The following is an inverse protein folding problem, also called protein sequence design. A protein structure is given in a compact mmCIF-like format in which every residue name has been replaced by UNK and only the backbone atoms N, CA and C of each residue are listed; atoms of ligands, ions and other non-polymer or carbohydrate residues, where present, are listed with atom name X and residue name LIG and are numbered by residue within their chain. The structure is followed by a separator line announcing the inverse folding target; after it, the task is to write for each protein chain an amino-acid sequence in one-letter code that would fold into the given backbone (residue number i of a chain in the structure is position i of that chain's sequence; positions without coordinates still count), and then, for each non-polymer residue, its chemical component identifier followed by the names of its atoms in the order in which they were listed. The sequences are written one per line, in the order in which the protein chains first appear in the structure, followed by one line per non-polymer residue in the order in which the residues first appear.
data_IF_432449160640
#
_entry.id   IF_432449160640
#
_cell.length_a   1.000
_cell.length_b   1.000
_cell.length_c   1.000
_cell.angle_alpha   90.00
_cell.angle_beta   90.00
_cell.angle_gamma   90.00
#
_symmetry.space_group_name_H-M   'P 1'
#
loop_
_entity.id
_entity.type
_entity.pdbx_description
1 polymer ?
#
# COMPACT_ATOMS: atom_id res chain seq x y z
N UNK A 1 1.97 9.38 -2.93
CA UNK A 1 0.84 8.16 -3.93
C UNK A 1 0.45 7.13 -2.65
N UNK A 2 0.65 6.80 -1.27
CA UNK A 2 0.24 5.74 -0.83
C UNK A 2 -0.89 6.65 -0.13
N UNK A 3 -0.35 7.86 0.51
CA UNK A 3 -1.53 8.50 1.55
C UNK A 3 -2.58 8.95 0.33
N UNK A 4 -2.27 9.38 -1.00
CA UNK A 4 -3.19 9.73 -2.40
C UNK A 4 -4.43 9.07 -2.46
N UNK A 5 -4.26 7.45 -2.23
CA UNK A 5 -5.17 6.79 -2.26
C UNK A 5 -5.88 6.21 -0.82
N UNK A 6 -5.42 6.30 0.36
CA UNK A 6 -5.64 6.25 1.04
C UNK A 6 -6.95 7.92 1.62
N UNK A 7 -6.22 8.77 0.88
CA UNK A 7 -7.52 9.99 1.22
C UNK A 7 -8.19 9.63 0.03
N UNK A 8 -8.45 9.50 -0.93
CA UNK A 8 -9.63 9.10 -2.03
C UNK A 8 -10.48 7.62 -1.42
N UNK A 9 -10.06 6.63 -0.77
CA UNK A 9 -10.77 5.54 0.47
C UNK A 9 -11.34 6.07 0.91
N UNK A 10 -11.08 7.34 1.73
CA UNK A 10 -11.20 7.53 2.70
C UNK A 10 -12.99 8.78 2.22
N UNK A 11 -12.52 9.23 1.02
CA UNK A 11 -14.02 10.10 0.65
C UNK A 11 -14.73 9.30 -0.23
N UNK A 12 -14.30 8.02 -0.51
CA UNK A 12 -15.34 7.29 -0.93
C UNK A 12 -16.01 6.48 0.24
N UNK A 13 -15.08 5.95 1.14
CA UNK A 13 -16.20 5.32 2.19
C UNK A 13 -17.15 6.43 3.30
N UNK A 14 -16.34 7.70 3.90
CA UNK A 14 -16.86 8.40 4.74
C UNK A 14 -17.68 9.95 4.21
N UNK A 15 -17.66 10.07 2.67
CA UNK A 15 -17.62 11.41 2.10
C UNK A 15 -16.66 12.49 2.48
N UNK A 16 -17.23 14.37 2.59
CA UNK A 16 -16.33 15.35 2.80
C UNK A 16 -15.68 15.17 3.94
N UNK A 17 -14.34 15.33 4.17
CA UNK A 17 -13.87 15.76 5.41
C UNK A 17 -14.20 16.95 5.68
N UNK A 18 -14.85 16.91 6.40
CA UNK A 18 -14.90 18.64 7.85
C UNK A 18 -14.32 18.58 8.38
N UNK A 19 -13.26 19.22 8.44
CA UNK A 19 -12.64 19.78 9.63
C UNK A 19 -13.21 20.59 10.53
N UNK A 20 -13.71 20.75 11.68
CA UNK A 20 -13.71 21.54 13.05
C UNK A 20 -12.76 22.63 12.95
N UNK A 21 -13.51 23.85 12.88
CA UNK A 21 -12.19 24.59 12.36
C UNK A 21 -11.51 24.97 13.58
N UNK A 22 -11.14 24.37 14.59
CA UNK A 22 -10.43 24.34 15.59
C UNK A 22 -9.70 23.09 16.35
N UNK A 23 -10.18 21.71 15.67
CA UNK A 23 -9.66 20.75 16.47
C UNK A 23 -7.99 19.74 16.06
N UNK A 24 -7.41 19.44 16.93
CA UNK A 24 -6.75 18.22 16.64
C UNK A 24 -6.96 17.58 14.96
N UNK A 25 -6.15 16.96 14.19
CA UNK A 25 -6.84 16.04 13.26
C UNK A 25 -7.10 14.67 13.80
N UNK A 26 -8.89 15.04 13.35
CA UNK A 26 -9.68 13.80 14.37
C UNK A 26 -9.82 12.71 14.14
N UNK A 27 -10.35 12.04 15.51
CA UNK A 27 -10.40 10.93 15.82
C UNK A 27 -10.47 9.46 14.59
N UNK A 28 -11.15 10.71 13.14
CA UNK A 28 -11.48 9.85 11.96
C UNK A 28 -10.52 9.85 11.38
N UNK A 29 -9.29 10.95 10.95
CA UNK A 29 -8.28 10.54 10.31
C UNK A 29 -7.35 9.15 10.89
N UNK A 30 -7.00 9.27 12.39
CA UNK A 30 -6.86 7.97 12.78
C UNK A 30 -6.97 6.83 12.39
N UNK A 31 -8.54 6.76 12.52
CA UNK A 31 -9.26 5.39 12.09
C UNK A 31 -8.93 5.34 10.32
N UNK A 32 -8.90 6.49 9.55
CA UNK A 32 -8.68 6.14 8.19
C UNK A 32 -7.10 5.79 7.82
N UNK A 33 -6.29 6.16 8.64
CA UNK A 33 -4.97 6.07 8.76
C UNK A 33 -4.67 4.60 9.01
N UNK A 34 -5.47 3.78 9.89
CA UNK A 34 -5.48 2.49 10.69
C UNK A 34 -6.05 1.86 9.72
N UNK A 35 -7.02 2.44 8.65
CA UNK A 35 -7.97 1.07 7.92
C UNK A 35 -6.87 0.71 6.54
N UNK A 36 -6.48 2.01 6.04
CA UNK A 36 -6.39 2.12 4.68
C UNK A 36 -4.90 2.69 3.85
N UNK A 37 -3.84 2.94 5.41
CA UNK A 37 -2.34 3.18 5.48
C UNK A 37 -1.85 1.89 5.70
N UNK A 38 -0.82 1.17 4.97
CA UNK A 38 -0.05 -0.02 4.96
C UNK A 38 1.03 0.94 6.49
N UNK A 39 1.07 -0.82 7.38
CA UNK A 39 2.10 -0.05 8.81
C UNK A 39 3.40 0.40 8.32
N UNK A 40 4.39 -0.01 7.14
CA UNK A 40 5.52 0.93 6.72
C UNK A 40 5.55 1.84 7.09
N UNK A 41 4.18 2.42 6.50
CA UNK A 41 4.29 3.88 5.88
C UNK A 41 4.04 4.92 7.34
N UNK A 42 3.57 4.02 8.64
CA UNK A 42 3.16 4.55 9.49
C UNK A 42 4.37 4.95 10.70
N UNK A 43 5.58 3.66 10.48
CA UNK A 43 6.41 3.80 11.16
C UNK A 43 7.48 5.10 10.62
N UNK A 44 7.70 4.76 9.32
CA UNK A 44 8.87 6.03 7.90
C UNK A 44 8.45 7.48 8.89
N UNK A 45 6.91 7.46 9.00
CA UNK A 45 6.79 8.77 9.12
C UNK A 45 5.60 9.28 10.56
N UNK A 46 6.52 9.71 11.63
CA UNK A 46 5.95 10.07 12.90
C UNK A 46 4.11 10.85 12.86
N UNK A 47 3.76 9.90 13.90
CA UNK A 47 2.26 9.90 13.57
C UNK A 47 1.70 11.28 13.35
N UNK A 48 1.76 12.83 13.89
CA UNK A 48 1.26 13.79 13.90
C UNK A 48 1.57 14.58 12.24
N UNK A 49 3.06 14.15 12.01
CA UNK A 49 2.70 14.65 10.54
C UNK A 49 1.88 14.18 9.55
N UNK A 50 1.94 12.68 9.77
CA UNK A 50 0.60 11.86 9.02
C UNK A 50 -0.64 12.38 8.60
N UNK A 51 -0.96 12.16 10.25
CA UNK A 51 -1.96 13.16 10.50
C UNK A 51 -2.58 14.32 9.63
N UNK A 52 -1.70 15.27 10.13
CA UNK A 52 -1.41 16.26 9.49
C UNK A 52 -1.82 16.51 7.78
N UNK A 53 -0.76 15.91 7.34
CA UNK A 53 -1.12 15.43 5.60
C UNK A 53 -1.86 14.97 5.26
N UNK A 54 -2.27 13.87 6.02
CA UNK A 54 -3.57 12.57 5.53
C UNK A 54 -5.30 13.90 5.93
N UNK A 55 -4.80 14.65 6.50
CA UNK A 55 -5.85 15.68 7.12
C UNK A 55 -6.17 16.88 5.52
N UNK A 56 -5.14 17.38 5.11
CA UNK A 56 -4.76 18.35 3.95
C UNK A 56 -5.37 17.34 2.58
N UNK A 57 -4.17 16.15 2.55
CA UNK A 57 -4.64 15.22 1.07
C UNK A 57 -6.36 15.18 1.27
N UNK A 58 -7.06 14.97 2.50
CA UNK A 58 -8.05 14.66 1.92
C UNK A 58 -9.20 15.96 2.10
N UNK A 59 -8.44 16.76 2.42
CA UNK A 59 -9.54 17.98 2.35
C UNK A 59 -9.62 18.72 1.36
N UNK A 60 -8.40 18.40 0.39
CA UNK A 60 -8.45 18.68 -1.04
C UNK A 60 -9.84 18.13 -2.04
N UNK A 61 -10.15 17.13 -1.15
CA UNK A 61 -11.07 16.16 -2.30
C UNK A 61 -12.52 16.41 -1.98
N UNK A 62 -12.20 17.80 -1.06
CA UNK A 62 -13.77 18.18 -0.57
C UNK A 62 -14.83 18.45 -1.80
N UNK A 63 -16.09 18.45 -1.78
CA UNK A 63 -16.79 18.90 -3.50
C UNK A 63 -16.45 17.44 -4.56
N UNK A 64 -15.63 16.76 -4.37
CA UNK A 64 -15.41 15.60 -4.91
C UNK A 64 -16.47 14.66 -5.65
N UNK A 65 -17.10 14.27 -6.19
CA UNK A 65 -18.38 13.11 -6.32
C UNK A 65 -17.75 11.91 -6.44
N UNK A 66 -17.97 11.13 -5.80
CA UNK A 66 -17.74 9.39 -5.55
C UNK A 66 -17.04 9.41 -6.71
N UNK A 67 -17.75 9.43 -8.33
CA UNK A 67 -17.40 8.92 -9.37
C UNK A 67 -16.06 9.63 -9.64
N UNK A 68 -15.52 10.48 -9.42
CA UNK A 68 -14.68 11.41 -9.62
C UNK A 68 -13.62 11.05 -8.40
N UNK A 69 -13.75 10.44 -7.60
CA UNK A 69 -12.52 9.94 -6.33
C UNK A 69 -12.47 8.56 -6.97
N UNK A 70 -13.44 7.31 -7.50
CA UNK A 70 -12.76 6.44 -7.78
C UNK A 70 -12.20 6.36 -8.93
N UNK A 71 -12.61 7.56 -10.15
CA UNK A 71 -12.09 7.42 -11.39
C UNK A 71 -10.62 7.48 -11.13
N UNK A 72 -10.46 8.31 -9.91
CA UNK A 72 -8.85 9.19 -9.81
C UNK A 72 -8.03 8.02 -9.54
N UNK A 73 -8.65 7.62 -8.44
CA UNK A 73 -8.04 6.32 -7.63
C UNK A 73 -7.81 4.89 -8.65
N UNK A 74 -8.71 4.88 -9.61
CA UNK A 74 -8.84 3.67 -10.92
C UNK A 74 -7.69 4.02 -11.85
N UNK A 75 -7.23 5.44 -12.00
CA UNK A 75 -6.40 5.93 -13.00
C UNK A 75 -5.05 5.81 -12.21
N UNK A 76 -4.83 6.72 -10.87
CA UNK A 76 -3.56 6.10 -10.27
C UNK A 76 -3.30 4.48 -10.26
N UNK A 77 -4.40 3.42 -9.97
CA UNK A 77 -3.86 2.00 -9.37
C UNK A 77 -3.87 1.71 -11.12
N UNK A 78 -4.14 1.99 -11.93
CA UNK A 78 -3.49 1.71 -13.21
C UNK A 78 -2.39 1.75 -13.80
N UNK A 79 -1.49 3.04 -13.11
CA UNK A 79 0.16 3.05 -13.66
C UNK A 79 0.53 2.48 -12.30
N UNK A 80 0.16 1.20 -11.39
CA UNK A 80 1.31 0.25 -10.96
C UNK A 80 1.27 -0.71 -11.76
N UNK A 81 2.37 -0.90 -11.61
CA UNK A 81 3.45 -2.70 -12.24
C UNK A 81 2.02 -3.84 -12.24
N UNK A 82 1.45 -3.74 -11.17
CA UNK A 82 0.66 -5.36 -10.87
C UNK A 82 -0.67 -4.83 -10.47
N UNK A 83 -1.34 -3.95 -10.98
CA UNK A 83 -2.70 -3.62 -10.82
C UNK A 83 -3.34 -4.76 -11.27
N UNK A 84 -4.54 -5.79 -10.63
CA UNK A 84 -5.26 -7.07 -11.26
C UNK A 84 -4.75 -8.15 -11.34
N UNK A 85 -3.18 -7.49 -11.13
CA UNK A 85 -2.96 -9.26 -10.65
C UNK A 85 -2.93 -9.96 -9.26
N UNK A 86 -2.82 -11.62 -8.89
CA UNK A 86 -3.20 -12.47 -7.98
C UNK A 86 -2.06 -12.46 -7.94
N UNK A 87 -2.22 -11.97 -6.36
CA UNK A 87 -0.57 -12.41 -5.35
C UNK A 87 -0.84 -13.98 -4.58
N UNK A 88 0.14 -14.72 -5.18
CA UNK A 88 0.68 -16.08 -4.28
C UNK A 88 1.54 -15.94 -3.92
N UNK A 89 1.75 -16.24 -2.33
CA UNK A 89 2.58 -16.34 -1.70
C UNK A 89 3.16 -17.92 -1.97
N UNK A 90 4.47 -17.86 -2.16
CA UNK A 90 4.97 -19.07 -2.48
C UNK A 90 6.64 -18.81 -1.96
N UNK A 91 6.68 -20.90 -1.71
CA UNK A 91 8.41 -20.78 -1.16
C UNK A 91 9.21 -21.25 -2.35
N UNK A 92 10.17 -20.70 -2.74
CA UNK A 92 11.43 -20.67 -3.95
C UNK A 92 12.16 -22.15 -3.22
N UNK A 93 11.92 -22.93 -3.59
CA UNK A 93 12.90 -23.83 -3.49
C UNK A 93 14.12 -24.12 -4.40
N UNK A 94 15.37 -22.92 -4.39
CA UNK A 94 16.51 -23.18 -4.78
C UNK A 94 16.33 -24.21 -6.43
N UNK A 95 16.69 -22.97 -7.38
CA UNK A 95 16.43 -23.49 -8.63
C UNK A 95 18.32 -23.30 -8.58
N UNK A 96 18.97 -24.41 -8.82
CA UNK A 96 20.48 -24.80 -9.12
C UNK A 96 20.96 -23.76 -9.75
N UNK A 97 21.41 -22.68 -9.82
CA UNK A 97 22.98 -22.19 -10.36
C UNK A 97 24.18 -22.56 -9.80
N UNK A 98 25.16 -24.03 -10.09
CA UNK A 98 26.00 -24.07 -10.44
C UNK A 98 27.07 -23.22 -10.15
N UNK A 99 27.44 -22.12 -8.77
CA UNK A 99 28.49 -21.56 -8.68
C UNK A 99 28.40 -21.03 -7.33
N UNK A 100 29.24 -21.66 -5.99
CA UNK A 100 29.69 -21.40 -5.35
C UNK A 100 29.96 -22.30 -4.02
N UNK A 101 30.82 -23.58 -4.31
CA UNK A 101 31.28 -24.37 -3.35
C UNK A 101 31.52 -23.20 -1.68
N UNK A 102 30.76 -23.61 -0.79
CA UNK A 102 31.46 -23.93 0.74
C UNK A 102 30.19 -23.50 1.40
N UNK A 103 29.57 -24.57 2.49
CA UNK A 103 29.70 -24.97 3.63
C UNK A 103 28.37 -23.75 4.13
N UNK A 104 26.80 -24.90 4.56
CA UNK A 104 26.31 -25.30 5.43
C UNK A 104 24.52 -25.26 4.85
N UNK A 105 24.22 -26.75 4.82
CA UNK A 105 22.82 -26.86 4.93
C UNK A 105 22.12 -26.18 5.66
N UNK A 106 21.16 -25.13 5.35
CA UNK A 106 20.42 -24.41 5.61
C UNK A 106 19.12 -24.76 4.58
N UNK A 107 18.08 -24.94 4.96
CA UNK A 107 16.78 -24.91 3.74
C UNK A 107 16.72 -23.95 3.12
N UNK A 108 17.07 -22.84 2.37
CA UNK A 108 17.45 -21.79 1.65
C UNK A 108 16.09 -21.22 1.36
N UNK A 109 15.00 -21.86 1.99
CA UNK A 109 13.67 -21.36 0.65
C UNK A 109 13.09 -20.02 1.59
N UNK A 110 13.48 -19.36 0.64
CA UNK A 110 13.27 -17.90 0.13
C UNK A 110 11.45 -17.31 0.36
N UNK A 111 11.00 -16.94 1.12
CA UNK A 111 9.82 -16.62 0.99
C UNK A 111 9.84 -15.32 -0.47
N UNK A 112 9.15 -16.14 -1.46
CA UNK A 112 8.60 -14.71 -2.98
C UNK A 112 7.12 -14.61 -2.89
N UNK A 113 6.45 -13.49 -3.72
CA UNK A 113 5.02 -13.06 -4.06
C UNK A 113 5.31 -13.61 -5.75
N UNK A 114 4.25 -14.56 -5.78
CA UNK A 114 4.08 -14.31 -7.30
C UNK A 114 2.68 -13.65 -8.04
N UNK A 115 3.30 -12.40 -8.80
CA UNK A 115 1.75 -11.94 -9.41
C UNK A 115 1.90 -12.60 -10.56
N UNK A 116 1.07 -12.86 -10.34
CA UNK A 116 0.11 -13.62 -11.95
C UNK A 116 -1.01 -12.71 -12.39
N UNK A 117 -0.68 -12.62 -13.80
CA UNK A 117 -1.73 -11.91 -14.49
C UNK A 117 -2.10 -12.69 -15.92
N UNK A 118 -2.89 -12.26 -16.79
CA UNK A 118 -3.61 -13.20 -17.80
C UNK A 118 -2.75 -13.63 -19.01
N UNK A 119 -1.17 -12.39 -19.21
CA UNK A 119 -0.82 -13.56 -20.07
C UNK A 119 1.09 -13.18 -19.10
N UNK A 120 0.95 -13.01 -18.24
CA UNK A 120 2.51 -12.86 -17.46
C UNK A 120 2.50 -13.37 -15.92
N UNK A 121 3.19 -13.89 -15.59
CA UNK A 121 4.02 -14.74 -14.17
C UNK A 121 5.42 -13.81 -13.86
N UNK A 122 5.26 -12.61 -12.55
CA UNK A 122 6.34 -11.99 -12.47
C UNK A 122 6.40 -12.42 -10.77
N UNK A 123 7.98 -12.41 -10.18
CA UNK A 123 8.31 -13.51 -8.99
C UNK A 123 8.78 -12.00 -8.52
N UNK A 124 8.16 -11.65 -7.08
CA UNK A 124 8.51 -10.60 -6.18
C UNK A 124 9.29 -11.13 -5.22
N UNK A 125 10.49 -10.68 -4.59
CA UNK A 125 11.28 -11.29 -3.79
C UNK A 125 10.85 -10.18 -2.36
N UNK A 126 10.29 -11.36 -1.30
CA UNK A 126 9.98 -10.86 -0.23
C UNK A 126 10.84 -10.07 0.50
N UNK A 127 11.77 -10.03 0.19
CA UNK A 127 12.88 -8.52 1.00
C UNK A 127 12.02 -7.62 1.54
N UNK A 128 11.27 -6.85 0.85
CA UNK A 128 10.81 -5.56 0.36
C UNK A 128 9.43 -5.61 0.60
N UNK A 129 8.82 -6.51 0.72
CA UNK A 129 7.02 -7.00 1.21
C UNK A 129 7.07 -7.53 2.98
N UNK A 130 8.04 -7.88 3.52
CA UNK A 130 8.33 -8.44 4.87
C UNK A 130 9.29 -7.89 5.83
N UNK A 131 9.25 -6.56 5.46
CA UNK A 131 10.01 -5.99 6.29
C UNK A 131 9.03 -5.51 7.89
N UNK A 132 9.04 -6.61 8.70
CA UNK A 132 8.30 -6.61 10.18
C UNK A 132 7.20 -6.29 10.55
#
# INVERSE_FOLDING_TARGET
MALEFAALMAQITYGDYRAHSNSLPSKRIEIVITKFCAKTIREDSGKRSLTLRMAEKWSTLHGWSLKECVDKYLENARRWPFFGCKLFQAQQKHTVSAAKKRTTQTENTQPVWLAVEEDSINILEGQSLVSQ
#
